data_IF_801734201183
#
_entry.id   IF_801734201183
#
_cell.length_a   1.000
_cell.length_b   1.000
_cell.length_c   1.000
_cell.angle_alpha   90.00
_cell.angle_beta   90.00
_cell.angle_gamma   90.00
#
_symmetry.space_group_name_H-M   'P 1'
#
loop_
_entity.id
_entity.type
_entity.pdbx_description
1 polymer ?
#
# COMPACT_ATOMS: atom_id res chain seq x y z
N UNK A 1 -39.78 6.85 -24.45
CA UNK A 1 -38.07 6.88 -23.53
C UNK A 1 -37.21 7.67 -24.55
N UNK A 2 -37.17 8.54 -23.67
CA UNK A 2 -36.80 9.98 -24.42
C UNK A 2 -35.26 10.31 -23.43
N UNK A 3 -34.68 9.05 -23.00
CA UNK A 3 -33.29 9.26 -22.42
C UNK A 3 -32.10 9.96 -22.57
N UNK A 4 -32.17 10.72 -23.90
CA UNK A 4 -31.06 11.61 -24.21
C UNK A 4 -30.66 12.95 -23.98
N UNK A 5 -32.00 13.85 -23.46
CA UNK A 5 -32.26 14.88 -22.91
C UNK A 5 -31.64 14.98 -21.65
N UNK A 6 -32.30 13.99 -20.35
CA UNK A 6 -31.81 14.24 -18.89
C UNK A 6 -30.14 14.14 -18.77
N UNK A 7 -29.72 13.22 -19.31
CA UNK A 7 -28.57 12.61 -19.05
C UNK A 7 -27.23 14.02 -19.18
N UNK A 8 -27.70 14.94 -20.50
CA UNK A 8 -27.00 15.95 -21.18
C UNK A 8 -26.98 17.19 -20.09
N UNK A 9 -28.37 17.20 -19.82
CA UNK A 9 -28.52 18.59 -18.81
C UNK A 9 -27.41 17.99 -17.56
N UNK A 10 -27.66 16.89 -17.28
CA UNK A 10 -27.07 16.28 -15.72
C UNK A 10 -25.67 17.04 -15.49
N UNK A 11 -24.98 16.57 -17.25
CA UNK A 11 -23.53 16.37 -17.39
C UNK A 11 -23.17 17.57 -17.00
N UNK A 12 -24.26 18.25 -18.44
CA UNK A 12 -23.67 20.39 -17.86
C UNK A 12 -23.91 20.71 -16.33
N UNK A 13 -24.74 20.39 -15.69
CA UNK A 13 -24.95 20.79 -14.52
C UNK A 13 -24.12 20.08 -13.37
N UNK A 14 -23.24 19.18 -13.70
CA UNK A 14 -22.02 19.01 -13.28
C UNK A 14 -20.68 19.56 -13.54
N UNK A 15 -20.66 19.72 -14.78
CA UNK A 15 -19.58 20.54 -15.50
C UNK A 15 -19.55 22.05 -15.02
N UNK A 16 -20.76 22.67 -14.61
CA UNK A 16 -20.56 23.65 -14.05
C UNK A 16 -20.02 23.54 -12.76
N UNK A 17 -21.01 23.01 -11.95
CA UNK A 17 -19.92 22.94 -10.48
C UNK A 17 -18.87 22.68 -10.63
N UNK A 18 -18.45 21.97 -11.39
CA UNK A 18 -16.47 21.45 -11.27
C UNK A 18 -15.86 22.98 -12.19
N UNK A 19 -16.47 23.77 -12.59
CA UNK A 19 -15.69 24.79 -13.28
C UNK A 19 -15.98 25.88 -12.49
N UNK A 20 -16.96 26.06 -11.10
CA UNK A 20 -16.91 26.68 -9.89
C UNK A 20 -16.17 26.06 -8.60
N UNK A 21 -15.42 24.90 -8.88
CA UNK A 21 -14.33 24.26 -8.37
C UNK A 21 -15.42 23.66 -7.06
N UNK A 22 -16.56 23.49 -6.94
CA UNK A 22 -17.15 22.88 -6.15
C UNK A 22 -17.81 21.36 -6.37
N UNK A 23 -16.37 20.75 -5.66
CA UNK A 23 -16.11 19.62 -5.51
C UNK A 23 -17.19 18.76 -4.98
N UNK A 24 -18.09 19.12 -4.16
CA UNK A 24 -18.06 18.48 -3.12
C UNK A 24 -20.28 18.60 -3.24
N UNK A 25 -20.28 19.57 -3.78
CA UNK A 25 -21.96 19.76 -4.83
C UNK A 25 -21.74 18.80 -6.05
N UNK A 26 -20.56 18.70 -6.53
CA UNK A 26 -20.60 17.90 -7.64
C UNK A 26 -20.97 16.26 -7.30
N UNK A 27 -20.10 15.54 -6.02
CA UNK A 27 -20.54 14.57 -5.55
C UNK A 27 -21.58 14.34 -5.05
N UNK A 28 -22.45 15.24 -4.71
CA UNK A 28 -23.76 15.52 -3.72
C UNK A 28 -24.86 14.61 -5.05
N UNK A 29 -24.75 15.64 -6.39
CA UNK A 29 -25.38 15.71 -7.77
C UNK A 29 -24.99 14.24 -8.47
N UNK A 30 -24.37 13.08 -7.72
CA UNK A 30 -24.05 11.89 -8.31
C UNK A 30 -23.13 11.83 -9.31
N UNK A 31 -21.79 12.93 -9.24
CA UNK A 31 -20.49 13.03 -10.31
C UNK A 31 -19.94 11.25 -10.72
N UNK A 32 -20.26 11.14 -9.44
CA UNK A 32 -19.37 9.32 -10.16
C UNK A 32 -20.30 8.16 -10.50
N UNK A 33 -21.57 8.48 -10.35
CA UNK A 33 -22.53 8.01 -11.11
C UNK A 33 -22.78 8.16 -12.02
N UNK A 34 -22.46 8.92 -13.30
CA UNK A 34 -22.82 9.23 -14.51
C UNK A 34 -21.52 8.73 -15.16
N UNK A 35 -22.46 7.64 -16.05
CA UNK A 35 -21.18 7.18 -17.13
C UNK A 35 -21.14 7.60 -17.95
N UNK A 36 -19.94 7.03 -19.11
CA UNK A 36 -19.15 7.92 -20.09
C UNK A 36 -20.19 7.38 -21.09
N UNK A 37 -20.52 6.40 -21.15
CA UNK A 37 -21.76 5.92 -22.45
C UNK A 37 -23.08 6.46 -22.28
N UNK A 38 -23.24 7.58 -21.28
CA UNK A 38 -24.52 8.63 -21.39
C UNK A 38 -24.58 9.06 -22.85
N UNK A 39 -25.11 8.85 -23.68
CA UNK A 39 -25.53 8.98 -24.94
C UNK A 39 -24.45 10.28 -25.71
N UNK A 40 -23.90 10.04 -26.84
CA UNK A 40 -23.08 10.96 -27.30
C UNK A 40 -23.84 11.61 -28.36
N UNK A 41 -24.26 13.13 -27.06
CA UNK A 41 -24.44 14.23 -27.79
C UNK A 41 -23.52 15.26 -27.92
N UNK A 42 -23.32 15.83 -29.59
CA UNK A 42 -22.13 16.54 -29.68
C UNK A 42 -21.97 17.74 -28.96
N UNK A 43 -23.04 18.47 -28.70
CA UNK A 43 -22.97 19.65 -27.38
C UNK A 43 -22.63 19.04 -25.83
N UNK A 44 -22.65 17.79 -25.66
CA UNK A 44 -22.52 17.73 -24.62
C UNK A 44 -20.59 17.26 -24.40
N UNK A 45 -19.63 16.81 -25.52
CA UNK A 45 -18.63 16.65 -25.41
C UNK A 45 -17.56 16.73 -24.62
N UNK A 46 -17.64 18.18 -24.71
CA UNK A 46 -16.60 18.92 -23.57
C UNK A 46 -17.33 18.91 -22.27
N UNK A 47 -18.35 18.43 -21.96
CA UNK A 47 -19.15 18.99 -20.16
C UNK A 47 -19.11 17.27 -19.95
N UNK A 48 -18.83 16.31 -21.06
CA UNK A 48 -18.37 14.73 -20.61
C UNK A 48 -17.10 14.58 -20.32
N UNK A 49 -16.36 15.46 -21.37
CA UNK A 49 -14.57 15.48 -21.06
C UNK A 49 -14.50 15.71 -18.92
N UNK A 50 -14.95 17.06 -19.17
CA UNK A 50 -14.94 17.98 -17.86
C UNK A 50 -14.97 16.72 -16.84
N UNK A 51 -16.10 16.34 -17.00
CA UNK A 51 -16.83 14.92 -15.51
C UNK A 51 -16.19 13.75 -15.52
N UNK A 52 -15.34 12.98 -16.90
CA UNK A 52 -14.50 11.61 -17.40
C UNK A 52 -13.50 12.35 -15.96
N UNK A 53 -12.97 13.30 -16.73
CA UNK A 53 -11.36 14.10 -16.00
C UNK A 53 -11.19 14.16 -14.45
N UNK A 54 -12.64 14.56 -13.81
CA UNK A 54 -12.84 15.18 -12.52
C UNK A 54 -12.94 13.40 -11.58
N UNK A 55 -13.77 12.38 -12.08
CA UNK A 55 -13.94 11.14 -12.04
C UNK A 55 -12.46 10.55 -11.47
N UNK A 56 -11.76 10.76 -12.96
CA UNK A 56 -10.39 9.79 -12.88
C UNK A 56 -9.35 9.98 -11.97
N UNK A 57 -9.33 11.90 -11.33
CA UNK A 57 -8.75 12.58 -10.53
C UNK A 57 -9.00 11.40 -9.05
N UNK A 58 -10.68 11.86 -8.71
CA UNK A 58 -10.87 11.31 -7.49
C UNK A 58 -10.75 9.89 -7.84
N UNK A 59 -10.81 9.03 -8.48
CA UNK A 59 -10.11 7.57 -8.30
C UNK A 59 -8.86 7.00 -8.00
N UNK A 60 -7.95 8.40 -8.47
CA UNK A 60 -6.56 8.04 -8.43
C UNK A 60 -6.56 8.68 -7.02
N UNK A 61 -6.94 9.55 -6.07
CA UNK A 61 -6.84 10.21 -5.09
C UNK A 61 -7.33 9.49 -3.95
N UNK A 62 -8.23 8.29 -4.08
CA UNK A 62 -9.12 7.32 -3.28
C UNK A 62 -7.80 6.37 -3.16
N UNK A 63 -7.50 5.54 -4.78
CA UNK A 63 -6.40 4.57 -4.30
C UNK A 63 -5.18 5.23 -3.93
N UNK A 64 -4.72 6.11 -3.70
CA UNK A 64 -3.95 7.12 -2.93
C UNK A 64 -3.81 6.62 -1.47
N UNK A 65 -5.21 7.09 -1.58
CA UNK A 65 -5.10 7.24 -0.11
C UNK A 65 -5.29 5.54 0.72
N UNK A 66 -6.01 4.70 -0.18
CA UNK A 66 -6.57 3.09 0.48
C UNK A 66 -4.66 2.96 0.32
N UNK A 67 -3.96 2.94 -0.63
CA UNK A 67 -2.22 2.47 -0.20
C UNK A 67 -1.66 3.02 0.48
N UNK A 68 -1.87 4.74 1.27
CA UNK A 68 -1.29 4.89 2.67
C UNK A 68 -1.92 4.55 3.82
N UNK A 69 -3.17 4.20 3.78
CA UNK A 69 -3.82 3.52 4.67
C UNK A 69 -3.52 2.15 4.96
N UNK A 70 -3.12 1.25 4.15
CA UNK A 70 -2.82 0.02 3.65
C UNK A 70 -1.40 -0.26 4.65
N UNK A 71 -0.47 0.83 4.07
CA UNK A 71 0.96 0.66 4.73
C UNK A 71 1.20 1.39 6.08
N UNK A 72 -0.20 2.07 6.54
CA UNK A 72 -0.05 2.50 8.16
C UNK A 72 -0.52 1.26 8.63
N UNK A 73 -1.81 0.87 8.33
CA UNK A 73 -2.06 -0.67 9.38
C UNK A 73 -1.07 -1.48 9.15
N UNK A 74 0.11 -1.89 8.25
CA UNK A 74 1.19 -2.90 8.48
C UNK A 74 2.26 -2.53 9.17
N UNK A 75 2.44 -0.70 9.04
CA UNK A 75 3.39 -0.36 10.06
C UNK A 75 2.81 -0.71 11.39
N UNK A 76 1.80 -0.31 12.04
CA UNK A 76 1.23 -0.61 13.07
C UNK A 76 1.21 -2.30 13.82
N UNK A 77 1.14 -2.83 13.12
CA UNK A 77 0.92 -4.02 12.94
C UNK A 77 2.44 -4.95 13.28
N UNK A 78 3.77 -3.88 12.50
CA UNK A 78 4.96 -4.16 13.17
C UNK A 78 5.48 -3.70 14.46
N UNK A 79 5.07 -2.58 14.48
CA UNK A 79 5.09 -1.69 15.87
C UNK A 79 4.85 -2.56 17.06
N UNK A 80 3.56 -2.92 17.19
CA UNK A 80 2.87 -3.35 17.78
C UNK A 80 3.62 -4.73 18.23
N UNK A 81 4.04 -5.95 16.67
CA UNK A 81 4.68 -6.92 17.68
C UNK A 81 6.52 -6.79 18.24
N UNK A 82 6.80 -5.78 17.75
CA UNK A 82 7.99 -4.99 18.55
C UNK A 82 8.32 -4.79 19.74
N UNK A 83 7.05 -4.07 20.25
CA UNK A 83 6.50 -3.77 21.32
C UNK A 83 6.14 -4.89 22.60
N UNK A 84 5.68 -5.91 21.93
CA UNK A 84 5.33 -7.49 22.29
C UNK A 84 6.33 -8.32 22.57
N UNK A 85 7.45 -8.05 21.94
CA UNK A 85 8.65 -8.82 21.85
C UNK A 85 9.70 -8.02 22.82
N UNK A 86 9.75 -6.79 23.32
CA UNK A 86 9.41 -5.93 23.98
C UNK A 86 9.42 -5.87 25.90
N UNK A 87 8.35 -6.73 25.64
CA UNK A 87 7.36 -6.99 27.19
C UNK A 87 7.39 -7.78 27.43
N UNK A 88 7.64 -8.91 26.67
CA UNK A 88 8.13 -10.41 27.02
C UNK A 88 9.31 -10.36 27.02
N UNK A 89 9.62 -11.04 28.54
CA UNK A 89 11.07 -11.04 29.17
C UNK A 89 11.75 -11.96 28.34
N UNK A 90 13.01 -11.43 27.78
CA UNK A 90 13.96 -11.58 26.75
C UNK A 90 13.91 -13.65 27.61
N UNK A 91 13.78 -14.33 26.87
CA UNK A 91 13.96 -15.97 26.97
C UNK A 91 15.34 -15.94 27.70
N UNK A 92 15.26 -16.65 28.86
CA UNK A 92 16.54 -16.96 29.38
C UNK A 92 17.55 -17.31 28.81
N UNK A 93 19.13 -17.00 28.90
CA UNK A 93 19.91 -17.77 27.63
C UNK A 93 20.00 -19.14 27.86
N UNK A 94 19.59 -19.39 26.63
CA UNK A 94 20.11 -20.84 26.37
C UNK A 94 20.82 -21.66 27.24
N UNK A 95 20.49 -23.08 27.77
CA UNK A 95 21.57 -23.71 28.39
C UNK A 95 22.97 -23.95 27.75
N UNK A 96 23.82 -23.45 28.72
CA UNK A 96 24.82 -23.60 27.73
C UNK A 96 25.52 -24.95 26.81
N UNK A 97 25.86 -24.16 25.85
CA UNK A 97 26.33 -25.69 24.96
C UNK A 97 27.06 -26.49 25.93
N UNK A 98 26.78 -27.74 25.70
CA UNK A 98 27.40 -29.02 26.62
C UNK A 98 29.15 -28.62 26.11
N UNK A 99 29.63 -28.53 27.39
CA UNK A 99 31.50 -28.84 26.98
C UNK A 99 31.86 -29.77 26.16
N UNK A 100 32.51 -29.43 25.08
CA UNK A 100 32.79 -30.12 24.70
C UNK A 100 33.83 -31.37 24.90
N UNK A 101 33.26 -32.75 24.86
CA UNK A 101 34.09 -33.37 25.65
C UNK A 101 35.64 -33.16 25.41
N UNK A 102 36.60 -33.74 26.44
CA UNK A 102 37.73 -33.42 26.91
C UNK A 102 38.88 -33.98 25.60
N UNK A 103 38.50 -35.24 25.22
CA UNK A 103 38.43 -36.28 23.91
C UNK A 103 39.18 -35.45 22.19
N UNK A 104 37.94 -34.58 22.52
CA UNK A 104 37.32 -34.26 21.06
C UNK A 104 38.13 -32.86 21.48
N UNK A 105 38.66 -32.18 22.40
CA UNK A 105 39.26 -31.15 22.37
C UNK A 105 40.91 -31.00 22.35
N UNK A 106 40.87 -32.65 22.79
CA UNK A 106 42.47 -32.70 22.63
C UNK A 106 42.89 -32.95 21.25
N UNK A 107 42.03 -34.12 20.60
CA UNK A 107 41.93 -34.20 19.26
C UNK A 107 42.43 -33.05 18.18
N UNK A 108 41.40 -32.13 18.63
CA UNK A 108 41.17 -30.79 18.02
C UNK A 108 42.80 -29.33 18.02
N UNK A 109 43.41 -29.87 19.67
CA UNK A 109 44.42 -29.33 19.51
C UNK A 109 45.85 -29.87 19.18
N UNK A 110 45.76 -31.26 18.98
CA UNK A 110 46.64 -32.00 18.02
C UNK A 110 46.42 -31.30 16.54
N UNK A 111 45.32 -31.16 15.92
CA UNK A 111 45.10 -31.34 14.20
C UNK A 111 45.78 -29.91 14.20
N UNK A 112 45.79 -28.83 15.46
CA UNK A 112 45.98 -27.00 15.30
C UNK A 112 47.43 -27.11 14.93
N UNK A 113 47.80 -28.14 16.10
CA UNK A 113 49.56 -28.21 16.26
C UNK A 113 50.03 -28.60 15.18
N UNK A 114 49.35 -29.48 14.48
CA UNK A 114 49.52 -29.96 12.89
C UNK A 114 49.96 -29.09 12.18
N UNK A 115 48.47 -28.17 11.94
CA UNK A 115 48.40 -27.54 10.72
C UNK A 115 49.13 -26.20 10.88
N UNK A 116 49.82 -25.60 12.10
CA UNK A 116 50.65 -24.52 12.67
C UNK A 116 52.30 -25.22 12.02
N UNK A 117 52.42 -26.16 11.83
CA UNK A 117 53.94 -26.41 11.96
C UNK A 117 54.15 -27.49 10.87
N UNK A 118 52.92 -27.44 10.22
CA UNK A 118 53.33 -27.86 8.42
C UNK A 118 53.64 -26.55 7.69
N UNK A 119 54.86 -26.68 7.11
CA UNK A 119 55.24 -25.38 6.42
C UNK A 119 54.57 -25.78 5.14
N UNK A 120 53.70 -24.81 4.74
CA UNK A 120 52.99 -25.10 2.82
C UNK A 120 54.06 -24.68 1.53
N UNK A 121 54.29 -25.86 2.03
CA UNK A 121 55.57 -26.32 0.47
C UNK A 121 54.97 -26.86 0.16
#
# INVERSE_FOLDING_TARGET
MGIDGHDCAQVRALAALLAEDRLDAALEAGLMDVSADAGTCAHCTAALAQVAAAQQRLRVAWAARERYRARAARLAQRAAERQARRIKPAATPSPQAPALPPAVAAALARAKARAAGTPRT
#
